data_IF_964634745662
#
_entry.id   IF_964634745662
#
_cell.length_a   1.000
_cell.length_b   1.000
_cell.length_c   1.000
_cell.angle_alpha   90.00
_cell.angle_beta   90.00
_cell.angle_gamma   90.00
#
_symmetry.space_group_name_H-M   'P 1'
#
loop_
_entity.id
_entity.type
_entity.pdbx_description
1 polymer ?
#
# COMPACT_ATOMS: atom_id res chain seq x y z
N UNK A 1 2.20 6.59 -18.54
CA UNK A 1 3.03 7.50 -17.46
C UNK A 1 4.19 6.51 -17.38
N UNK A 2 5.52 6.71 -16.80
CA UNK A 2 6.93 6.83 -17.02
C UNK A 2 6.93 5.71 -16.36
N UNK A 3 7.72 4.91 -16.24
CA UNK A 3 7.98 3.64 -15.95
C UNK A 3 9.71 4.11 -14.74
N UNK A 4 9.38 4.11 -13.81
CA UNK A 4 10.82 4.44 -12.68
C UNK A 4 11.72 2.92 -12.56
N UNK A 5 12.75 3.68 -12.27
CA UNK A 5 14.11 3.12 -11.75
C UNK A 5 13.62 2.33 -10.42
N UNK A 6 14.66 0.90 -10.50
CA UNK A 6 14.85 0.23 -8.79
C UNK A 6 15.46 1.63 -8.14
N UNK A 7 15.80 2.44 -7.83
CA UNK A 7 16.34 3.52 -7.10
C UNK A 7 15.24 4.23 -6.05
N UNK A 8 13.76 4.16 -6.75
CA UNK A 8 12.34 4.77 -6.54
C UNK A 8 12.60 3.68 -4.86
N UNK A 9 13.04 2.36 -5.62
CA UNK A 9 12.52 1.60 -4.14
C UNK A 9 13.07 1.96 -3.01
N UNK A 10 13.86 2.79 -2.73
CA UNK A 10 14.66 2.85 -1.68
C UNK A 10 14.47 3.99 -0.92
N UNK A 11 14.73 4.36 0.16
CA UNK A 11 14.37 5.15 0.89
C UNK A 11 14.33 6.32 0.32
N UNK A 12 13.68 8.01 0.08
CA UNK A 12 13.99 9.28 -0.50
C UNK A 12 14.72 9.77 0.75
N UNK A 13 15.89 11.19 0.47
CA UNK A 13 16.29 11.58 1.16
C UNK A 13 14.93 12.60 1.97
N UNK A 14 15.13 12.98 2.89
CA UNK A 14 14.10 13.69 3.82
C UNK A 14 14.05 15.22 3.17
N UNK A 15 13.15 15.90 2.96
CA UNK A 15 12.77 17.20 2.24
C UNK A 15 12.55 18.33 3.63
N UNK A 16 12.73 19.48 3.50
CA UNK A 16 12.41 20.67 4.84
C UNK A 16 10.87 20.08 5.04
N UNK A 17 10.18 20.08 4.20
CA UNK A 17 8.28 20.09 4.09
C UNK A 17 8.09 18.89 5.77
N UNK A 18 7.79 19.81 6.37
CA UNK A 18 6.91 19.37 8.16
C UNK A 18 6.41 17.98 8.04
N UNK A 19 5.62 18.14 6.69
CA UNK A 19 4.67 16.91 6.38
C UNK A 19 5.24 15.89 5.42
N UNK A 20 6.66 15.47 5.07
CA UNK A 20 7.62 14.77 4.60
C UNK A 20 7.11 13.46 4.63
N UNK A 21 6.66 12.75 4.30
CA UNK A 21 6.51 10.85 4.62
C UNK A 21 6.70 10.32 2.96
N UNK A 22 6.93 8.57 3.88
CA UNK A 22 7.15 7.99 2.63
C UNK A 22 5.88 6.76 3.32
N UNK A 23 5.15 6.03 1.95
CA UNK A 23 4.19 5.50 2.83
C UNK A 23 4.13 3.98 1.38
N UNK A 24 4.07 2.74 1.96
CA UNK A 24 4.45 1.62 1.24
C UNK A 24 2.71 1.02 1.72
N UNK A 25 2.18 0.66 0.65
CA UNK A 25 0.83 0.42 0.26
C UNK A 25 0.98 -1.13 -0.02
N UNK A 26 0.43 -2.31 -0.11
CA UNK A 26 0.17 -3.34 -0.49
C UNK A 26 -1.50 -4.25 -0.52
N UNK A 27 -1.00 -5.02 -1.49
CA UNK A 27 -2.67 -5.60 -1.19
C UNK A 27 -3.00 -6.65 -1.83
N UNK A 28 -3.92 -7.40 -1.94
CA UNK A 28 -3.80 -8.88 -2.04
C UNK A 28 -5.33 -9.63 -1.91
N UNK A 29 -6.50 -9.64 -2.69
CA UNK A 29 -7.30 -10.38 -2.64
C UNK A 29 -7.27 -12.13 -3.71
N UNK A 30 -7.97 -12.96 -3.03
CA UNK A 30 -7.71 -14.61 -3.25
C UNK A 30 -9.29 -15.03 -3.06
N UNK A 31 -10.10 -15.14 -4.47
CA UNK A 31 -11.50 -15.66 -4.23
C UNK A 31 -11.72 -16.92 -4.56
N UNK A 32 -10.64 -17.67 -4.25
CA UNK A 32 -10.78 -19.28 -3.95
C UNK A 32 -10.85 -19.66 -2.67
N UNK A 33 -9.96 -18.48 -2.00
CA UNK A 33 -10.15 -18.56 -0.23
C UNK A 33 -11.22 -17.75 0.54
N UNK A 34 -11.54 -16.92 -0.42
CA UNK A 34 -11.92 -15.57 0.33
C UNK A 34 -11.27 -14.85 1.76
N UNK A 35 -10.10 -14.73 1.24
CA UNK A 35 -9.22 -13.73 1.76
C UNK A 35 -8.34 -12.94 1.11
N UNK A 36 -7.92 -11.58 1.98
CA UNK A 36 -7.24 -10.65 1.19
C UNK A 36 -6.73 -9.47 2.66
N UNK A 37 -5.48 -9.33 1.97
CA UNK A 37 -5.82 -7.79 3.26
C UNK A 37 -5.26 -6.64 2.46
N UNK A 38 -5.10 -5.59 2.73
CA UNK A 38 -4.32 -3.51 2.88
C UNK A 38 -4.04 -3.67 3.61
N UNK A 39 -2.20 -3.63 3.24
CA UNK A 39 -1.98 -2.80 4.49
C UNK A 39 -1.05 -1.19 3.71
N UNK A 40 -1.09 -0.43 5.21
CA UNK A 40 -0.25 0.94 4.84
C UNK A 40 1.19 0.79 5.89
N UNK A 41 2.26 0.89 5.87
CA UNK A 41 3.50 1.11 6.62
C UNK A 41 3.84 3.17 6.37
N UNK A 42 3.73 3.64 7.20
CA UNK A 42 4.52 4.93 7.12
C UNK A 42 5.73 5.49 7.73
N UNK A 43 6.08 6.13 6.88
CA UNK A 43 7.50 6.99 8.11
C UNK A 43 7.34 8.19 7.85
N UNK A 44 7.43 9.24 8.88
CA UNK A 44 7.06 10.45 9.04
C UNK A 44 7.89 10.73 9.94
N UNK A 45 9.40 11.36 9.02
CA UNK A 45 10.72 11.74 10.11
C UNK A 45 10.28 12.87 11.09
N UNK A 46 9.80 13.97 10.24
CA UNK A 46 9.74 15.28 10.79
C UNK A 46 8.70 15.64 12.09
N UNK A 47 7.77 13.89 12.04
CA UNK A 47 6.82 14.17 13.32
C UNK A 47 7.22 13.17 14.17
N UNK A 48 8.35 12.82 14.21
CA UNK A 48 9.26 11.13 14.69
C UNK A 48 8.47 10.33 14.20
N UNK A 49 7.61 9.63 13.56
CA UNK A 49 7.16 8.14 13.83
C UNK A 49 7.03 7.91 12.52
N UNK A 50 6.52 6.18 12.78
CA UNK A 50 6.60 5.23 11.67
C UNK A 50 5.62 4.66 11.89
N UNK A 51 4.21 4.47 11.06
CA UNK A 51 3.12 4.02 11.95
C UNK A 51 1.99 2.76 10.68
N UNK A 52 1.82 1.75 10.97
CA UNK A 52 1.53 0.56 10.27
C UNK A 52 -0.31 0.47 10.11
N UNK A 53 -0.71 -0.16 9.25
CA UNK A 53 -2.26 -0.13 9.22
C UNK A 53 -2.94 -1.25 8.45
N UNK A 54 -2.55 -2.72 8.89
CA UNK A 54 -2.90 -3.88 8.00
C UNK A 54 -4.58 -4.37 8.28
N UNK A 55 -5.37 -4.04 7.18
CA UNK A 55 -6.64 -4.70 7.34
C UNK A 55 -6.64 -6.28 6.78
N UNK A 56 -7.35 -7.11 7.07
CA UNK A 56 -7.36 -8.51 6.60
C UNK A 56 -8.82 -9.03 6.60
N UNK A 57 -9.27 -9.26 5.33
CA UNK A 57 -10.32 -9.96 4.97
C UNK A 57 -10.02 -11.43 5.09
N UNK A 58 -11.56 -11.96 6.28
CA UNK A 58 -11.44 -13.10 6.33
C UNK A 58 -12.87 -13.76 6.01
N UNK A 59 -12.88 -15.11 5.34
CA UNK A 59 -14.25 -15.93 4.51
C UNK A 59 -15.39 -15.66 5.33
N UNK A 60 -16.08 -15.02 4.52
CA UNK A 60 -17.63 -14.75 4.87
C UNK A 60 -17.42 -13.23 5.07
N UNK A 61 -17.48 -12.85 6.76
CA UNK A 61 -17.76 -11.58 6.82
C UNK A 61 -17.05 -10.61 8.12
N UNK A 62 -15.71 -11.13 8.33
CA UNK A 62 -14.67 -11.00 9.05
C UNK A 62 -13.69 -9.77 9.03
N UNK A 63 -13.02 -9.07 9.27
CA UNK A 63 -12.84 -7.56 9.22
C UNK A 63 -11.53 -8.11 10.34
N UNK A 64 -10.61 -8.25 10.31
CA UNK A 64 -9.66 -8.66 11.43
C UNK A 64 -8.00 -6.55 10.83
N UNK A 65 -8.10 -6.30 12.40
CA UNK A 65 -7.48 -5.13 11.59
C UNK A 65 -6.34 -5.13 13.26
N UNK A 66 -4.96 -4.81 12.32
CA UNK A 66 -3.99 -4.31 13.17
C UNK A 66 -3.21 -3.18 13.11
N UNK A 67 -2.99 -2.12 14.02
CA UNK A 67 -2.76 -1.08 14.01
C UNK A 67 -1.99 -0.59 15.06
N UNK A 68 -0.51 0.17 14.40
CA UNK A 68 0.57 0.63 15.47
C UNK A 68 1.34 1.77 14.88
N UNK A 69 1.77 2.40 16.04
CA UNK A 69 2.63 3.07 15.47
C UNK A 69 4.35 3.28 16.70
N UNK A 70 5.36 3.77 16.29
CA UNK A 70 6.55 3.65 17.15
C UNK A 70 7.42 4.85 16.46
N UNK A 71 7.86 5.69 17.54
CA UNK A 71 8.96 6.46 17.19
C UNK A 71 9.55 6.17 16.26
N UNK A 72 9.98 7.28 15.05
CA UNK A 72 10.70 7.06 14.27
C UNK A 72 11.46 8.54 13.52
N UNK A 73 12.74 8.67 13.72
CA UNK A 73 13.07 9.83 12.99
C UNK A 73 14.07 10.12 11.49
N UNK A 74 13.68 8.99 11.72
CA UNK A 74 15.09 9.14 10.24
C UNK A 74 14.36 8.28 8.88
N UNK A 75 14.53 8.49 8.04
CA UNK A 75 14.41 7.11 6.76
C UNK A 75 15.00 6.24 6.31
N UNK A 76 14.48 5.23 6.46
CA UNK A 76 15.01 3.61 6.96
C UNK A 76 14.24 2.95 5.58
N UNK A 77 15.59 2.04 5.16
CA UNK A 77 15.69 0.73 4.32
C UNK A 77 15.42 -0.38 4.69
N UNK A 78 15.31 -0.56 5.83
CA UNK A 78 15.95 -2.24 6.32
C UNK A 78 14.67 -2.11 7.66
N UNK A 79 14.26 -2.84 8.47
CA UNK A 79 13.02 -3.26 9.61
C UNK A 79 12.09 -2.13 9.36
N UNK A 80 11.64 -2.35 8.43
CA UNK A 80 10.24 -1.70 7.89
C UNK A 80 8.75 -2.73 8.91
N UNK A 81 9.37 -2.68 10.30
CA UNK A 81 8.18 -3.36 11.37
C UNK A 81 7.80 -2.90 12.14
N UNK A 82 6.58 -2.63 12.15
CA UNK A 82 5.72 -1.93 13.58
C UNK A 82 4.71 -2.65 13.77
N UNK A 83 4.19 -3.34 15.25
CA UNK A 83 3.07 -3.76 15.86
C UNK A 83 2.90 -5.42 15.08
N UNK A 84 4.01 -5.89 15.01
CA UNK A 84 4.22 -7.14 14.55
C UNK A 84 3.85 -7.67 12.98
N UNK A 85 3.67 -6.37 12.45
CA UNK A 85 3.65 -6.35 10.50
C UNK A 85 4.87 -5.67 9.99
N UNK A 86 5.48 -7.18 9.39
CA UNK A 86 6.80 -6.25 8.95
C UNK A 86 6.93 -6.25 6.95
N UNK A 87 7.82 -5.28 6.71
CA UNK A 87 8.08 -5.11 5.36
C UNK A 87 9.58 -5.40 4.88
N UNK A 88 9.88 -6.15 4.25
CA UNK A 88 11.15 -7.07 3.71
C UNK A 88 10.75 -6.68 2.02
N UNK A 89 11.95 -6.14 1.46
CA UNK A 89 12.34 -5.64 0.03
C UNK A 89 13.35 -7.00 -0.28
N UNK A 90 12.88 -7.76 -0.97
CA UNK A 90 13.56 -9.12 -1.35
C UNK A 90 14.84 -8.59 -2.53
N UNK A 91 14.08 -8.04 -3.46
CA UNK A 91 14.64 -7.91 -4.95
C UNK A 91 14.22 -6.72 -4.89
N UNK A 92 15.02 -5.21 -5.26
CA UNK A 92 14.41 -3.90 -5.36
C UNK A 92 13.13 -4.17 -7.05
N UNK A 93 12.28 -3.33 -7.08
CA UNK A 93 10.94 -3.50 -8.03
C UNK A 93 10.35 -4.55 -8.25
N UNK A 94 11.05 -6.01 -7.66
CA UNK A 94 10.74 -7.55 -8.09
C UNK A 94 9.68 -8.24 -7.05
N UNK A 95 10.58 -8.54 -6.05
CA UNK A 95 10.14 -9.18 -4.57
C UNK A 95 10.08 -8.32 -3.40
N UNK A 96 9.15 -8.62 -2.79
CA UNK A 96 8.63 -8.15 -1.43
C UNK A 96 8.03 -9.46 -0.56
N UNK A 97 8.53 -9.59 0.77
CA UNK A 97 7.69 -10.44 1.69
C UNK A 97 7.39 -9.71 2.36
N UNK A 98 6.28 -9.91 3.08
CA UNK A 98 4.84 -9.15 4.15
C UNK A 98 5.08 -10.33 4.66
N UNK A 99 5.34 -9.85 6.55
CA UNK A 99 4.97 -11.22 7.68
C UNK A 99 3.79 -10.09 8.72
N UNK A 100 2.94 -11.11 9.05
CA UNK A 100 2.08 -10.33 10.51
C UNK A 100 2.27 -11.68 11.47
N UNK A 101 2.42 -11.43 12.88
CA UNK A 101 2.06 -11.59 13.78
C UNK A 101 1.94 -10.53 15.02
N UNK A 102 0.40 -10.92 15.42
CA UNK A 102 -0.12 -9.53 15.94
C UNK A 102 -1.43 -10.06 16.21
N UNK A 103 -1.80 -9.31 17.08
CA UNK A 103 -3.42 -9.39 17.74
C UNK A 103 -4.32 -8.42 17.48
N UNK A 104 -5.18 -9.10 16.54
CA UNK A 104 -6.33 -7.99 15.71
C UNK A 104 -7.35 -7.54 16.46
N UNK A 105 -7.96 -6.58 15.94
CA UNK A 105 -9.45 -6.29 16.59
C UNK A 105 -10.37 -6.89 14.92
N UNK A 106 -10.99 -7.73 15.56
CA UNK A 106 -11.62 -8.07 14.75
C UNK A 106 -13.73 -7.67 14.25
N UNK A 107 -14.10 -7.48 13.50
CA UNK A 107 -15.38 -6.72 13.19
C UNK A 107 -15.80 -7.85 11.53
N UNK A 108 -17.15 -8.29 12.56
CA UNK A 108 -18.25 -8.45 11.46
C UNK A 108 -18.74 -7.19 10.90
N UNK A 109 -18.68 -7.61 9.60
CA UNK A 109 -18.86 -6.50 8.63
C UNK A 109 -20.59 -6.57 8.13
N UNK A 110 -21.56 -7.66 9.01
CA UNK A 110 -22.69 -7.80 8.35
C UNK A 110 -23.34 -7.94 9.71
N UNK A 111 -22.02 -7.09 10.82
CA UNK A 111 -22.95 -6.57 11.98
C UNK A 111 -23.76 -7.52 13.30
N UNK A 112 -23.71 -8.83 12.74
CA UNK A 112 -24.32 -10.00 13.63
C UNK A 112 -23.24 -10.39 14.97
N UNK A 113 -21.98 -10.04 15.10
CA UNK A 113 -21.54 -10.44 16.04
C UNK A 113 -20.95 -8.85 16.91
N UNK A 114 -20.50 -8.89 17.98
CA UNK A 114 -19.96 -8.49 18.68
C UNK A 114 -18.03 -7.77 18.33
N UNK A 115 -18.09 -7.06 18.09
CA UNK A 115 -15.93 -6.76 18.12
C UNK A 115 -15.25 -7.64 19.02
N UNK A 116 -14.46 -8.70 18.19
CA UNK A 116 -13.46 -9.52 19.42
C UNK A 116 -12.07 -8.83 19.12
N UNK A 117 -11.30 -9.86 19.88
CA UNK A 117 -9.96 -10.07 19.48
C UNK A 117 -9.74 -11.13 19.19
N UNK A 118 -8.71 -11.27 18.55
CA UNK A 118 -8.05 -12.86 17.93
C UNK A 118 -6.66 -12.39 16.94
N UNK A 119 -6.02 -13.57 17.20
CA UNK A 119 -4.18 -13.92 16.83
C UNK A 119 -4.58 -13.84 14.70
N UNK A 120 -3.69 -13.08 14.51
CA UNK A 120 -3.68 -12.80 12.66
C UNK A 120 -2.14 -13.51 12.15
N UNK A 121 -1.75 -14.23 11.53
CA UNK A 121 -0.46 -14.70 11.32
C UNK A 121 -0.61 -14.52 9.89
N UNK A 122 0.41 -13.78 9.19
CA UNK A 122 0.47 -13.79 7.57
C UNK A 122 1.93 -13.55 7.17
N UNK A 123 2.13 -14.45 6.10
CA UNK A 123 3.74 -14.80 5.23
C UNK A 123 3.28 -14.82 3.84
N UNK A 124 3.66 -13.66 3.42
CA UNK A 124 3.12 -13.74 2.07
C UNK A 124 4.45 -12.95 1.22
N UNK A 125 4.58 -13.49 0.22
CA UNK A 125 5.40 -12.99 -1.14
C UNK A 125 5.02 -12.38 -1.95
N UNK A 126 5.68 -11.08 -2.27
CA UNK A 126 4.85 -10.59 -3.74
C UNK A 126 6.21 -10.50 -4.72
N UNK A 127 5.42 -11.02 -5.87
CA UNK A 127 6.42 -10.94 -7.26
C UNK A 127 5.37 -10.20 -8.26
N UNK A 128 6.55 -9.26 -8.67
CA UNK A 128 5.66 -8.21 -9.93
C UNK A 128 5.54 -9.00 -11.08
N UNK A 129 4.26 -8.53 -11.76
CA UNK A 129 4.24 -8.72 -12.92
C UNK A 129 4.23 -7.58 -14.02
N UNK A 130 4.62 -6.28 -13.52
CA UNK A 130 4.69 -5.10 -14.43
C UNK A 130 5.45 -4.25 -13.69
N UNK A 131 6.33 -3.51 -14.86
CA UNK A 131 6.98 -1.85 -13.77
C UNK A 131 6.42 -1.11 -13.35
N UNK A 132 7.51 -0.97 -12.79
CA UNK A 132 6.80 0.56 -11.19
C UNK A 132 6.63 1.45 -11.99
N UNK A 133 4.70 1.70 -12.25
CA UNK A 133 4.43 2.77 -13.29
C UNK A 133 4.40 4.12 -12.09
N UNK A 134 4.59 5.16 -12.64
CA UNK A 134 4.19 6.33 -11.72
C UNK A 134 4.91 7.50 -11.82
N UNK A 135 5.24 8.20 -10.98
CA UNK A 135 6.15 9.51 -11.50
C UNK A 135 7.27 9.71 -10.04
N UNK A 136 8.47 10.10 -10.80
CA UNK A 136 9.68 10.52 -9.32
C UNK A 136 9.06 11.44 -8.44
N UNK A 137 8.38 12.91 -9.19
CA UNK A 137 7.79 13.56 -8.36
C UNK A 137 8.99 14.93 -8.41
N UNK A 138 10.13 14.62 -9.98
CA UNK A 138 11.24 15.15 -10.13
C UNK A 138 10.97 16.60 -11.59
N UNK A 139 9.70 15.76 -11.93
CA UNK A 139 9.28 16.69 -13.17
C UNK A 139 8.95 18.08 -12.95
N UNK A 140 8.74 18.75 -14.14
CA UNK A 140 8.84 20.51 -14.16
C UNK A 140 6.92 20.55 -13.84
N UNK A 141 7.29 22.16 -12.63
CA UNK A 141 6.15 22.07 -12.20
C UNK A 141 4.83 22.33 -12.98
N UNK A 142 4.18 21.62 -12.74
CA UNK A 142 2.43 21.53 -12.85
C UNK A 142 1.94 22.53 -12.30
N UNK A 143 0.80 23.07 -12.81
CA UNK A 143 -0.02 24.23 -12.66
C UNK A 143 -1.33 23.94 -12.31
N UNK A 144 -2.25 24.99 -11.54
CA UNK A 144 -3.46 24.25 -11.22
C UNK A 144 -3.40 22.72 -10.06
N UNK A 145 -4.29 22.00 -10.52
CA UNK A 145 -5.20 20.81 -10.09
C UNK A 145 -3.29 20.09 -9.41
N UNK A 146 -2.56 19.70 -10.35
CA UNK A 146 -1.45 18.68 -10.43
C UNK A 146 -0.62 19.54 -9.47
N UNK A 147 -0.87 21.12 -9.47
CA UNK A 147 0.38 21.38 -8.18
C UNK A 147 -0.05 21.28 -6.59
N UNK A 148 -1.55 21.70 -6.40
CA UNK A 148 -2.20 21.21 -5.56
C UNK A 148 -2.29 20.04 -5.07
N UNK A 149 -2.41 19.11 -5.37
CA UNK A 149 -2.15 17.08 -5.53
C UNK A 149 -1.14 17.07 -4.95
N UNK A 150 0.14 17.53 -5.30
CA UNK A 150 1.62 17.24 -5.03
C UNK A 150 1.80 17.85 -3.99
N UNK A 151 1.47 18.68 -2.99
CA UNK A 151 1.15 19.45 -1.70
C UNK A 151 0.47 18.69 -0.46
N UNK A 152 -0.23 18.02 -0.88
CA UNK A 152 -1.27 17.31 -0.03
C UNK A 152 -1.35 15.68 0.13
N UNK A 153 -0.95 15.08 -1.49
CA UNK A 153 -0.28 13.52 -1.62
C UNK A 153 0.68 13.32 -2.00
N UNK A 154 1.75 13.64 -2.15
CA UNK A 154 2.90 13.54 -2.26
C UNK A 154 3.35 13.76 -4.09
N UNK A 155 4.79 14.00 -3.74
CA UNK A 155 5.57 14.57 -4.61
C UNK A 155 5.99 13.53 -6.09
N UNK A 156 6.23 12.20 -5.37
CA UNK A 156 6.33 10.80 -6.04
C UNK A 156 5.60 9.64 -5.76
N UNK A 157 5.71 8.81 -6.63
CA UNK A 157 4.65 7.45 -6.39
C UNK A 157 4.85 6.71 -7.18
N UNK A 158 4.78 5.46 -7.36
CA UNK A 158 5.24 4.19 -7.87
C UNK A 158 3.67 3.06 -8.08
N UNK A 159 3.02 2.45 -8.79
CA UNK A 159 2.39 1.51 -8.71
C UNK A 159 3.17 0.51 -9.34
N UNK A 160 3.13 -1.08 -9.23
CA UNK A 160 3.09 -2.42 -9.33
C UNK A 160 1.95 -3.38 -8.91
N UNK A 161 1.31 -3.91 -10.27
CA UNK A 161 0.57 -5.32 -9.96
C UNK A 161 1.89 -6.28 -10.41
N UNK A 162 1.67 -7.78 -9.13
CA UNK A 162 2.01 -8.80 -8.60
C UNK A 162 1.07 -9.59 -8.76
N UNK A 163 1.68 -11.13 -8.24
CA UNK A 163 1.63 -12.11 -7.76
C UNK A 163 1.76 -12.45 -6.22
N UNK A 164 0.84 -13.22 -5.46
CA UNK A 164 1.25 -13.58 -4.51
C UNK A 164 0.80 -14.77 -3.97
N UNK A 165 1.95 -14.85 -3.49
CA UNK A 165 2.43 -16.42 -2.50
C UNK A 165 2.33 -16.64 -0.98
N UNK A 166 1.73 -17.59 -0.56
CA UNK A 166 2.29 -17.95 0.84
C UNK A 166 0.78 -17.71 1.46
N UNK A 167 0.28 -17.45 2.70
CA UNK A 167 -1.03 -17.71 3.90
C UNK A 167 -1.09 -16.36 4.77
N UNK A 168 -2.31 -16.74 4.88
CA UNK A 168 -3.20 -15.71 6.03
C UNK A 168 -3.59 -17.33 6.96
N UNK A 169 -3.36 -16.41 8.21
CA UNK A 169 -4.16 -16.57 9.25
C UNK A 169 -4.69 -16.64 10.10
N UNK A 170 -5.78 -17.39 10.45
CA UNK A 170 -7.02 -16.89 11.97
C UNK A 170 -7.92 -17.66 12.46
N UNK A 171 -7.73 -17.55 13.43
CA UNK A 171 -8.56 -18.70 14.76
C UNK A 171 -7.81 -19.83 14.06
N UNK A 172 -6.46 -20.08 14.09
CA UNK A 172 -5.69 -21.44 14.06
C UNK A 172 -6.03 -22.01 12.80
N UNK A 173 -6.63 -21.19 11.54
CA UNK A 173 -6.87 -21.99 10.26
C UNK A 173 -5.94 -21.23 9.38
N UNK A 174 -5.63 -21.47 8.75
CA UNK A 174 -4.48 -21.39 7.58
C UNK A 174 -5.16 -21.44 6.01
N UNK A 175 -5.41 -20.08 5.59
CA UNK A 175 -5.66 -20.01 4.22
C UNK A 175 -4.05 -19.71 3.15
N UNK A 176 -4.00 -20.74 2.25
CA UNK A 176 -2.88 -21.07 1.57
C UNK A 176 -3.46 -20.37 0.61
N UNK A 177 -2.86 -18.83 -0.13
CA UNK A 177 -3.01 -18.33 -1.32
C UNK A 177 -3.01 -18.89 -2.45
N UNK A 178 -3.87 -19.08 -3.55
CA UNK A 178 -4.04 -20.00 -4.57
C UNK A 178 -3.90 -18.92 -6.21
N UNK A 179 -4.57 -18.26 -6.29
CA UNK A 179 -4.57 -17.61 -7.61
C UNK A 179 -4.81 -16.25 -7.12
N UNK A 180 -3.73 -15.78 -6.25
CA UNK A 180 -3.73 -14.06 -5.64
C UNK A 180 -3.08 -13.24 -6.68
N UNK A 181 -3.74 -12.00 -7.04
CA UNK A 181 -3.59 -11.00 -7.55
C UNK A 181 -3.76 -9.39 -6.58
N UNK A 182 -3.04 -8.61 -6.85
CA UNK A 182 -2.72 -7.49 -6.06
C UNK A 182 -1.91 -6.30 -6.36
N UNK A 183 -1.66 -5.23 -5.62
CA UNK A 183 -1.01 -4.04 -5.85
C UNK A 183 -0.45 -4.01 -4.87
N UNK A 184 0.60 -2.98 -5.07
CA UNK A 184 2.43 -2.51 -4.57
C UNK A 184 1.70 -0.94 -5.01
N UNK A 185 1.71 0.30 -4.31
CA UNK A 185 1.89 1.25 -3.81
C UNK A 185 3.17 1.74 -3.06
N UNK A 186 3.96 2.75 -3.28
CA UNK A 186 5.28 3.55 -3.06
C UNK A 186 4.57 5.09 -3.20
N UNK A 187 4.77 5.97 -1.87
CA UNK A 187 4.66 7.22 -2.48
C UNK A 187 5.47 8.25 -1.37
N UNK A 188 5.93 9.34 -1.67
CA UNK A 188 6.85 10.15 -1.17
C UNK A 188 6.37 11.48 -1.29
N UNK A 189 6.55 12.07 -0.45
CA UNK A 189 6.69 13.58 -0.14
C UNK A 189 6.01 14.30 0.65
N UNK A 190 5.51 15.53 0.86
CA UNK A 190 4.43 16.21 1.46
C UNK A 190 3.13 15.62 1.59
N UNK A 191 2.54 14.60 3.04
CA UNK A 191 1.12 14.56 2.84
C UNK A 191 0.54 15.18 3.72
N UNK A 192 -0.54 15.98 3.74
CA UNK A 192 -1.55 16.45 4.34
C UNK A 192 -2.82 15.95 3.81
N UNK A 193 -3.07 14.94 4.55
CA UNK A 193 -4.63 14.11 4.29
C UNK A 193 -5.41 14.65 4.40
N UNK A 194 -5.96 15.61 4.98
CA UNK A 194 -7.32 16.02 5.24
C UNK A 194 -7.44 17.40 4.37
N UNK A 195 -6.52 17.51 3.08
CA UNK A 195 -6.73 18.30 2.30
C UNK A 195 -7.35 18.05 0.55
N UNK A 196 -7.17 16.94 0.05
CA UNK A 196 -8.50 16.42 -0.92
C UNK A 196 -9.84 16.13 -0.49
N UNK A 197 -10.49 16.76 -0.55
CA UNK A 197 -12.19 16.58 -0.53
C UNK A 197 -12.68 14.88 -0.71
N UNK A 198 -11.94 14.53 -1.88
CA UNK A 198 -12.32 13.22 -1.86
C UNK A 198 -11.20 12.23 -2.62
N UNK A 199 -11.55 11.24 -2.44
CA UNK A 199 -9.97 10.12 -2.58
C UNK A 199 -10.71 8.94 -3.42
N UNK A 200 -10.29 8.87 -4.64
CA UNK A 200 -11.14 7.24 -5.16
C UNK A 200 -9.88 6.45 -5.79
N UNK A 201 -8.96 5.40 -5.21
CA UNK A 201 -8.16 4.74 -5.94
C UNK A 201 -8.99 3.28 -5.99
N UNK A 202 -8.16 2.65 -7.59
CA UNK A 202 -8.71 1.49 -7.03
C UNK A 202 -7.24 0.42 -8.22
N UNK A 203 -7.01 -0.64 -7.64
CA UNK A 203 -6.22 -1.38 -8.59
C UNK A 203 -7.11 -2.48 -9.32
N UNK A 204 -6.68 -3.05 -10.07
CA UNK A 204 -7.85 -4.17 -11.06
C UNK A 204 -6.99 -5.07 -11.60
N UNK A 205 -6.83 -6.42 -11.20
CA UNK A 205 -5.49 -7.22 -12.04
C UNK A 205 -6.07 -8.63 -13.02
N UNK A 206 -6.31 -8.97 -14.22
CA UNK A 206 -7.15 -9.37 -14.90
C UNK A 206 -6.17 -10.57 -15.18
N UNK A 207 -5.56 -11.55 -14.87
CA UNK A 207 -4.92 -13.10 -15.05
C UNK A 207 -3.46 -12.35 -14.72
N UNK A 208 -2.71 -12.44 -15.76
CA UNK A 208 -1.01 -12.67 -15.68
C UNK A 208 -0.50 -11.43 -15.91
N UNK A 209 -1.49 -10.56 -17.46
CA UNK A 209 -1.29 -9.81 -18.11
C UNK A 209 -1.90 -8.40 -18.74
N UNK A 210 -3.10 -8.50 -17.90
CA UNK A 210 -3.71 -7.31 -17.84
C UNK A 210 -3.92 -6.56 -16.33
N UNK A 211 -3.14 -5.92 -16.38
CA UNK A 211 -3.30 -4.31 -15.16
C UNK A 211 -3.88 -3.33 -15.25
N UNK A 212 -4.93 -2.58 -14.28
CA UNK A 212 -4.91 -1.52 -14.76
C UNK A 212 -5.13 -0.62 -12.99
N UNK A 213 -4.60 0.80 -13.01
CA UNK A 213 -5.12 1.72 -11.79
C UNK A 213 -5.82 2.50 -11.99
N UNK A 214 -5.98 3.48 -11.44
CA UNK A 214 -6.44 4.60 -11.55
C UNK A 214 -6.80 5.07 -10.44
N UNK A 215 -6.85 6.91 -10.02
CA UNK A 215 -6.99 7.12 -9.05
C UNK A 215 -7.68 8.80 -9.23
N UNK A 216 -8.84 9.28 -8.41
CA UNK A 216 -9.34 10.36 -8.84
C UNK A 216 -8.71 10.80 -7.26
N UNK A 217 -8.60 12.18 -7.39
CA UNK A 217 -8.55 13.30 -5.90
C UNK A 217 -9.13 14.57 -6.46
N UNK A 218 -10.11 14.83 -5.71
CA UNK A 218 -10.92 16.20 -5.87
C UNK A 218 -10.34 17.39 -4.58
N UNK A 219 -9.86 18.32 -5.27
CA UNK A 219 -9.42 19.25 -4.41
C UNK A 219 -10.06 20.60 -4.77
N UNK A 220 -9.55 21.40 -4.07
CA UNK A 220 -10.53 22.80 -4.29
C UNK A 220 -9.98 23.69 -5.98
N UNK A 221 -9.32 23.17 -6.36
CA UNK A 221 -8.95 23.54 -7.90
C UNK A 221 -9.84 22.97 -9.07
N UNK A 222 -10.22 21.46 -8.75
CA UNK A 222 -10.75 20.75 -9.00
C UNK A 222 -10.18 19.02 -9.36
N UNK A 223 -10.47 18.27 -9.95
CA UNK A 223 -10.57 16.75 -10.22
C UNK A 223 -9.65 16.47 -10.71
N UNK A 224 -8.71 16.02 -10.26
CA UNK A 224 -7.21 15.33 -10.83
C UNK A 224 -7.30 13.74 -11.38
N UNK A 225 -7.67 13.44 -12.41
CA UNK A 225 -7.78 11.97 -13.01
C UNK A 225 -6.27 11.20 -13.46
N UNK A 226 -6.28 10.39 -12.58
CA UNK A 226 -4.64 9.77 -13.31
C UNK A 226 -5.08 8.00 -13.29
N UNK A 227 -4.65 7.68 -14.51
CA UNK A 227 -4.48 5.78 -14.56
C UNK A 227 -3.78 5.33 -15.38
N UNK A 228 -2.91 4.34 -15.33
CA UNK A 228 -2.52 3.46 -16.54
C UNK A 228 -3.33 2.06 -16.93
N UNK A 229 -3.07 1.28 -17.87
CA UNK A 229 -3.57 0.08 -18.49
C UNK A 229 -2.28 -0.32 -18.01
N UNK A 230 -1.97 -1.56 -18.38
CA UNK A 230 -0.62 -2.20 -18.62
C UNK A 230 -1.16 -3.97 -19.61
N UNK A 231 -0.65 -4.22 -20.46
CA UNK A 231 -1.04 -5.33 -21.14
C UNK A 231 0.31 -5.43 -22.09
N UNK A 232 0.12 -6.95 -21.82
CA UNK A 232 1.46 -7.85 -22.03
C UNK A 232 2.94 -7.16 -22.90
N UNK A 233 3.50 -6.46 -21.78
CA UNK A 233 4.55 -5.70 -21.96
C UNK A 233 3.88 -3.95 -22.38
N UNK A 234 3.01 -3.53 -23.04
CA UNK A 234 2.82 -2.46 -23.56
C UNK A 234 1.97 -1.62 -22.19
#
# INVERSE_FOLDING_TARGET
MPILDERHDFAHPIESDSAWSESYYFNAYDPATDTGFFTRLGIRPHEGRMDVGLSVWLPGTDLAVVAGVQPQHEMIDRDLAVAGVRYERLAPMQTWRLTCDAEASIRDLAGGRERRRGRIGMDVTFQALAPAIGSDGQGRGGTGVSAETRRHVGKGHLEQAGRWTGWIEAAGVRHHLVDTRGNRDKSWGPRRWGGPRMWRWFSINLGDHVHLGGIRIGTDAGDLHRGWIWRKGE
#
